data_IF_555635327504
#
_entry.id   IF_555635327504
#
_cell.length_a   1.000
_cell.length_b   1.000
_cell.length_c   1.000
_cell.angle_alpha   90.00
_cell.angle_beta   90.00
_cell.angle_gamma   90.00
#
_symmetry.space_group_name_H-M   'P 1'
#
loop_
_entity.id
_entity.type
_entity.pdbx_description
1 polymer ?
#
# COMPACT_ATOMS: atom_id res chain seq x y z
N UNK A 1 -10.69 -21.41 6.02
CA UNK A 1 -10.02 -20.38 4.82
C UNK A 1 -9.66 -18.89 5.70
N UNK A 2 -8.92 -18.43 5.90
CA UNK A 2 -8.60 -17.17 6.58
C UNK A 2 -9.43 -16.29 5.72
N UNK A 3 -10.49 -15.72 7.04
CA UNK A 3 -11.55 -14.87 6.51
C UNK A 3 -10.79 -13.54 7.13
N UNK A 4 -10.74 -12.96 5.77
CA UNK A 4 -10.40 -10.91 5.84
C UNK A 4 -11.72 -10.65 5.25
N UNK A 5 -12.39 -9.19 5.76
CA UNK A 5 -13.28 -8.51 5.85
C UNK A 5 -12.19 -7.80 4.42
N UNK A 6 -12.97 -7.65 2.98
CA UNK A 6 -12.51 -6.93 2.39
C UNK A 6 -12.61 -5.42 2.29
N UNK A 7 -13.36 -4.61 3.41
CA UNK A 7 -13.47 -3.16 3.94
C UNK A 7 -12.12 -3.32 4.90
N UNK A 8 -11.66 -4.16 5.39
CA UNK A 8 -10.06 -3.98 6.13
C UNK A 8 -9.11 -4.15 4.89
N UNK A 9 -8.96 -4.66 3.69
CA UNK A 9 -8.35 -4.74 2.76
C UNK A 9 -7.91 -3.10 2.16
N UNK A 10 -9.44 -2.44 2.01
CA UNK A 10 -9.60 -1.04 1.40
C UNK A 10 -8.83 -0.06 2.68
N UNK A 11 -9.18 -0.18 3.81
CA UNK A 11 -8.09 0.67 4.95
C UNK A 11 -6.96 0.70 5.03
N UNK A 12 -6.39 -1.06 4.91
CA UNK A 12 -4.80 -0.76 4.82
C UNK A 12 -4.33 -0.10 3.99
N UNK A 13 -4.87 -0.09 2.75
CA UNK A 13 -4.26 0.88 1.08
C UNK A 13 -4.59 2.37 1.57
N UNK A 14 -5.73 2.89 2.25
CA UNK A 14 -6.13 3.99 2.95
C UNK A 14 -5.00 4.83 3.82
N UNK A 15 -4.90 3.69 4.86
CA UNK A 15 -3.75 4.28 6.24
C UNK A 15 -2.48 3.82 5.53
N UNK A 16 -2.17 3.13 4.74
CA UNK A 16 -1.05 3.18 4.31
C UNK A 16 -0.38 4.66 3.39
N UNK A 17 -1.30 5.10 2.63
CA UNK A 17 -0.72 6.12 1.72
C UNK A 17 -1.26 7.23 3.09
N UNK A 18 -2.46 7.32 3.59
CA UNK A 18 -2.14 8.90 4.72
C UNK A 18 -0.80 8.45 5.78
N UNK A 19 -0.32 7.51 6.42
CA UNK A 19 1.28 7.35 6.84
C UNK A 19 2.13 8.01 6.06
N UNK A 20 1.78 7.56 4.86
CA UNK A 20 3.22 7.95 3.67
C UNK A 20 3.41 9.84 3.79
N UNK A 21 1.90 10.07 3.55
CA UNK A 21 1.59 11.85 2.86
C UNK A 21 2.23 12.68 4.62
N UNK A 22 1.67 11.90 5.64
CA UNK A 22 2.55 12.81 6.87
C UNK A 22 3.68 12.30 7.40
N UNK A 23 4.30 11.34 6.79
CA UNK A 23 5.92 11.43 7.07
C UNK A 23 6.84 12.02 5.60
N UNK A 24 5.97 12.25 4.70
CA UNK A 24 6.55 12.97 3.71
C UNK A 24 6.58 14.34 3.97
N UNK A 25 5.47 14.97 4.69
CA UNK A 25 5.24 16.49 4.75
C UNK A 25 6.48 16.65 5.89
N UNK A 26 6.92 15.76 6.71
CA UNK A 26 7.67 15.61 8.01
C UNK A 26 8.91 16.20 7.38
N UNK A 27 9.36 14.95 6.08
CA UNK A 27 10.39 14.91 5.65
C UNK A 27 11.24 15.96 4.79
N UNK A 28 10.21 16.41 3.90
CA UNK A 28 10.12 17.94 3.18
C UNK A 28 9.95 19.20 3.97
N UNK A 29 9.42 18.98 4.99
CA UNK A 29 9.56 20.46 5.72
C UNK A 29 8.04 21.09 5.10
N UNK A 30 7.28 20.41 4.21
CA UNK A 30 6.49 20.82 3.53
C UNK A 30 4.48 20.85 4.10
N UNK A 31 4.64 21.91 4.32
CA UNK A 31 3.18 21.74 5.01
C UNK A 31 2.07 22.43 4.35
N UNK A 32 2.29 23.27 2.74
CA UNK A 32 1.52 23.90 2.23
C UNK A 32 0.01 23.11 2.40
N UNK A 33 0.25 21.79 2.41
CA UNK A 33 -1.25 20.89 2.31
C UNK A 33 -2.22 21.13 3.82
N UNK A 34 -1.42 21.97 4.92
CA UNK A 34 -1.74 22.58 6.20
C UNK A 34 -2.29 23.79 5.81
N UNK A 35 -1.68 24.18 5.02
CA UNK A 35 -1.92 25.74 4.82
C UNK A 35 -2.68 26.05 3.39
N UNK A 36 -3.65 26.33 3.41
CA UNK A 36 -4.44 26.64 2.41
C UNK A 36 -3.90 28.30 1.26
N UNK A 37 -3.67 28.67 2.31
CA UNK A 37 -2.93 30.39 2.01
C UNK A 37 -1.83 29.99 1.08
N UNK A 38 -0.94 28.88 0.59
CA UNK A 38 0.62 28.38 0.60
C UNK A 38 -0.08 28.06 -0.70
N UNK A 39 -1.27 27.78 -1.12
CA UNK A 39 -2.18 27.38 -2.47
C UNK A 39 -2.54 27.93 -3.71
N UNK A 40 -1.27 29.04 -4.07
CA UNK A 40 -1.38 30.25 -4.49
C UNK A 40 -1.63 29.99 -6.54
N UNK A 41 -1.63 28.48 -6.94
CA UNK A 41 -2.08 28.27 -8.56
C UNK A 41 -3.46 27.18 -8.08
N UNK A 42 -4.05 27.18 -9.47
CA UNK A 42 -4.71 25.95 -9.91
C UNK A 42 -4.04 24.86 -9.84
N UNK A 43 -2.77 24.82 -10.42
CA UNK A 43 -1.81 23.91 -10.59
C UNK A 43 -1.55 23.27 -9.14
N UNK A 44 -1.20 24.12 -8.40
CA UNK A 44 -0.59 23.29 -6.76
C UNK A 44 -2.25 22.45 -6.55
N UNK A 45 -3.05 23.17 -6.78
CA UNK A 45 -3.76 22.30 -6.18
C UNK A 45 -4.49 21.09 -6.81
N UNK A 46 -4.34 21.24 -8.48
CA UNK A 46 -4.45 19.84 -8.95
C UNK A 46 -3.33 19.05 -8.75
N UNK A 47 -2.07 19.55 -8.81
CA UNK A 47 -0.67 18.45 -8.16
C UNK A 47 -1.44 17.83 -6.87
N UNK A 48 -1.30 18.38 -6.20
CA UNK A 48 -1.86 17.90 -4.63
C UNK A 48 -3.11 16.91 -4.38
N UNK A 49 -4.33 17.01 -5.04
CA UNK A 49 -5.34 16.76 -5.01
C UNK A 49 -5.26 15.04 -5.77
N UNK A 50 -4.03 15.31 -6.99
CA UNK A 50 -3.58 14.28 -7.98
C UNK A 50 -2.88 13.54 -6.62
N UNK A 51 -1.71 14.01 -6.12
CA UNK A 51 -0.82 12.97 -5.18
C UNK A 51 -1.73 12.39 -4.16
N UNK A 52 -2.70 13.51 -3.37
CA UNK A 52 -3.73 12.85 -2.26
C UNK A 52 -4.43 12.04 -2.48
N UNK A 53 -5.38 12.05 -3.50
CA UNK A 53 -6.70 10.92 -4.18
C UNK A 53 -6.38 10.57 -4.93
N UNK A 54 -6.01 10.77 -6.25
CA UNK A 54 -5.71 9.62 -7.52
C UNK A 54 -4.88 8.70 -7.23
N UNK A 55 -3.65 8.44 -6.17
CA UNK A 55 -2.64 7.80 -6.19
C UNK A 55 -3.18 6.40 -5.40
N UNK A 56 -3.84 6.96 -4.12
CA UNK A 56 -4.56 6.18 -3.24
C UNK A 56 -5.78 5.07 -3.58
N UNK A 57 -6.38 5.80 -4.91
CA UNK A 57 -6.92 5.48 -5.27
C UNK A 57 -7.27 4.33 -6.45
N UNK A 58 -6.51 4.78 -6.81
CA UNK A 58 -5.50 3.65 -8.14
C UNK A 58 -5.21 2.75 -7.72
N UNK A 59 -4.43 2.45 -6.59
CA UNK A 59 -3.86 1.23 -5.94
C UNK A 59 -4.37 0.56 -5.44
N UNK A 60 -5.82 1.22 -4.35
CA UNK A 60 -6.75 0.49 -3.81
C UNK A 60 -7.87 -0.33 -5.40
N UNK A 61 -7.75 0.31 -6.41
CA UNK A 61 -8.71 -0.13 -7.51
C UNK A 61 -7.90 -1.63 -8.17
N UNK A 62 -6.65 -1.64 -8.28
CA UNK A 62 -5.66 -2.14 -8.89
C UNK A 62 -5.33 -3.51 -8.30
N UNK A 63 -4.99 -3.30 -6.84
CA UNK A 63 -4.27 -3.95 -6.22
C UNK A 63 -5.31 -4.54 -5.09
N UNK A 64 -6.29 -4.34 -4.67
CA UNK A 64 -7.54 -4.82 -3.60
C UNK A 64 -7.46 -5.86 -3.46
N UNK A 65 -8.16 -6.01 -4.26
CA UNK A 65 -8.84 -7.98 -5.31
C UNK A 65 -7.96 -8.76 -4.80
N UNK A 66 -6.55 -8.64 -5.84
CA UNK A 66 -5.43 -9.44 -5.60
C UNK A 66 -5.02 -9.98 -3.73
N UNK A 67 -4.44 -8.69 -3.13
CA UNK A 67 -4.42 -8.55 -1.66
C UNK A 67 -5.57 -9.22 -1.36
N UNK A 68 -6.57 -9.26 -1.50
CA UNK A 68 -8.33 -10.18 -0.99
C UNK A 68 -8.37 -11.43 -1.03
N UNK A 69 -7.37 -11.89 -2.12
CA UNK A 69 -8.05 -13.45 -2.83
C UNK A 69 -6.67 -14.04 -2.32
N UNK A 70 -5.41 -13.41 -2.15
CA UNK A 70 -3.83 -14.06 -1.91
C UNK A 70 -4.68 -14.58 -0.31
N UNK A 71 -5.17 -14.27 0.45
CA UNK A 71 -5.70 -14.81 1.99
C UNK A 71 -6.71 -16.08 1.57
N UNK A 72 -6.71 -16.95 0.33
CA UNK A 72 -7.25 -17.56 -0.05
C UNK A 72 -6.67 -18.81 -0.02
N UNK A 73 -5.45 -18.45 -0.52
CA UNK A 73 -4.28 -19.83 -1.32
C UNK A 73 -3.76 -20.31 0.08
N UNK A 74 -3.83 -21.56 -0.02
CA UNK A 74 -3.79 -22.58 0.79
C UNK A 74 -1.87 -23.08 0.75
N UNK A 75 -1.25 -22.40 -0.32
CA UNK A 75 0.60 -22.04 -0.19
C UNK A 75 0.63 -21.05 0.50
N UNK A 76 1.55 -21.45 1.88
CA UNK A 76 2.19 -19.83 2.49
C UNK A 76 3.47 -19.26 1.01
N UNK A 77 4.24 -19.96 0.79
CA UNK A 77 4.91 -19.54 -0.04
C UNK A 77 4.67 -18.59 -1.22
N UNK A 78 3.65 -18.92 -1.65
CA UNK A 78 2.86 -18.97 -3.28
C UNK A 78 1.87 -17.26 -2.58
N UNK A 79 1.46 -17.17 -1.20
CA UNK A 79 1.07 -16.26 -1.15
C UNK A 79 2.00 -14.99 -0.53
N UNK A 80 3.20 -15.42 -0.26
CA UNK A 80 4.21 -14.10 0.22
C UNK A 80 4.89 -13.89 -1.36
N UNK A 81 4.96 -14.83 -2.25
CA UNK A 81 5.02 -14.90 -3.27
C UNK A 81 3.93 -13.18 -3.83
N UNK A 82 2.73 -13.40 -3.90
CA UNK A 82 1.74 -12.69 -4.76
C UNK A 82 1.98 -11.14 -3.94
N UNK A 83 1.88 -11.43 -2.72
CA UNK A 83 2.00 -9.95 -1.71
C UNK A 83 3.63 -9.73 -1.93
N UNK A 84 4.59 -9.96 -2.76
CA UNK A 84 5.81 -9.89 -3.08
C UNK A 84 5.71 -9.16 -4.15
N UNK A 85 5.04 -9.35 -5.16
CA UNK A 85 4.72 -9.01 -6.43
C UNK A 85 3.47 -8.12 -6.57
N UNK A 86 2.69 -7.85 -5.97
CA UNK A 86 1.68 -6.45 -5.60
C UNK A 86 2.75 -5.72 -4.92
N UNK A 87 3.51 -5.47 -3.83
CA UNK A 87 4.32 -4.72 -3.45
C UNK A 87 5.50 -4.33 -4.11
N UNK A 88 6.21 -4.82 -5.38
CA UNK A 88 6.92 -4.28 -6.34
C UNK A 88 5.74 -3.58 -7.13
N UNK A 89 4.85 -3.86 -7.42
CA UNK A 89 3.86 -3.37 -8.64
C UNK A 89 3.37 -2.15 -8.27
N UNK A 90 3.39 -2.34 -6.82
CA UNK A 90 2.73 -0.86 -6.19
C UNK A 90 3.85 0.18 -6.17
N UNK A 91 5.45 0.04 -6.24
CA UNK A 91 6.31 0.82 -6.17
C UNK A 91 6.61 0.71 -7.66
N UNK A 92 6.62 0.09 -8.50
CA UNK A 92 6.52 1.02 -10.17
C UNK A 92 5.68 1.59 -10.65
N UNK A 93 3.94 1.90 -9.86
CA UNK A 93 3.23 2.08 -10.20
C UNK A 93 3.32 3.77 -9.87
N UNK A 94 3.80 3.85 -8.33
CA UNK A 94 4.00 4.87 -7.80
C UNK A 94 5.30 5.84 -8.29
N UNK A 95 6.59 5.38 -8.52
CA UNK A 95 7.96 5.86 -9.40
C UNK A 95 7.12 6.07 -11.11
N UNK A 96 6.56 5.42 -11.31
CA UNK A 96 5.62 6.16 -12.71
C UNK A 96 5.11 7.40 -12.40
N UNK A 97 4.13 7.53 -11.55
CA UNK A 97 3.53 8.32 -10.88
C UNK A 97 3.86 9.74 -10.75
N UNK A 98 5.42 9.63 -9.45
CA UNK A 98 5.92 10.68 -9.02
C UNK A 98 6.96 11.02 -9.76
N UNK A 99 7.87 10.56 -10.22
CA UNK A 99 9.15 10.41 -10.01
C UNK A 99 9.75 10.39 -11.35
N UNK A 100 9.46 9.09 -12.01
CA UNK A 100 10.25 9.05 -13.52
C UNK A 100 11.22 8.94 -13.45
N UNK A 101 12.16 8.69 -11.83
CA UNK A 101 13.49 8.05 -11.98
C UNK A 101 13.45 6.24 -11.67
N UNK A 102 14.62 5.79 -12.28
CA UNK A 102 14.64 4.59 -11.66
C UNK A 102 15.08 3.80 -10.36
N UNK A 103 14.96 4.82 -9.13
CA UNK A 103 15.18 4.31 -8.21
C UNK A 103 14.69 5.97 -7.60
N UNK A 104 13.48 5.82 -6.62
CA UNK A 104 12.86 7.00 -5.70
C UNK A 104 12.52 6.59 -4.09
N UNK A 105 13.24 7.42 -3.70
CA UNK A 105 13.19 7.18 -2.10
C UNK A 105 11.78 6.76 -1.48
N UNK A 106 10.92 7.92 -2.01
CA UNK A 106 9.89 7.86 -1.49
C UNK A 106 8.91 6.66 -1.74
N UNK A 107 9.44 5.58 -3.21
CA UNK A 107 8.61 4.96 -3.25
C UNK A 107 9.01 3.95 -2.49
N UNK A 108 10.45 3.54 -2.43
CA UNK A 108 10.79 3.00 -1.79
C UNK A 108 10.09 3.15 0.36
N UNK A 109 9.87 4.41 1.02
CA UNK A 109 9.26 4.67 2.23
C UNK A 109 7.64 4.08 1.70
N UNK A 110 7.08 4.39 1.26
CA UNK A 110 5.51 3.71 0.92
C UNK A 110 6.19 2.08 1.20
N UNK A 111 6.59 0.85 0.27
CA UNK A 111 6.87 -0.23 0.23
C UNK A 111 7.19 -0.55 1.73
N UNK A 112 8.15 -0.13 2.39
CA UNK A 112 8.79 -0.19 3.96
C UNK A 112 7.05 -0.02 4.83
N UNK A 113 6.29 1.08 4.55
CA UNK A 113 4.77 1.25 5.36
C UNK A 113 4.42 0.55 4.99
N UNK A 114 3.73 0.38 3.84
CA UNK A 114 3.45 -0.89 3.15
C UNK A 114 3.06 -2.86 3.73
N UNK A 115 4.53 -2.78 4.25
CA UNK A 115 4.83 -3.90 4.80
C UNK A 115 4.80 -4.43 6.34
N UNK A 116 4.88 -3.10 6.61
CA UNK A 116 5.23 -2.59 8.24
C UNK A 116 3.88 -2.68 8.50
N UNK A 117 2.47 -1.96 7.84
CA UNK A 117 1.13 -2.02 8.43
C UNK A 117 0.23 -3.26 7.60
N UNK A 118 0.84 -3.63 6.54
CA UNK A 118 0.16 -5.11 6.45
C UNK A 118 0.49 -6.42 7.06
N UNK A 119 1.79 -6.04 7.62
CA UNK A 119 1.76 -7.18 9.36
C UNK A 119 1.06 -7.04 10.24
N UNK A 120 1.22 -5.34 10.42
CA UNK A 120 0.70 -5.34 11.62
C UNK A 120 -1.17 -5.31 11.87
N UNK A 121 -1.51 -5.19 10.35
CA UNK A 121 -3.29 -5.58 10.39
C UNK A 121 -3.79 -6.94 10.33
N UNK A 122 -2.69 -7.63 9.47
CA UNK A 122 -3.19 -9.13 9.03
C UNK A 122 -2.91 -9.80 9.72
N UNK A 123 -1.89 -9.94 11.03
CA UNK A 123 -0.87 -10.83 11.91
C UNK A 123 -1.30 -11.88 11.76
N UNK A 124 -3.04 -12.06 12.11
CA UNK A 124 -3.64 -13.02 12.65
C UNK A 124 -4.10 -13.90 11.25
N UNK A 125 -4.17 -13.30 10.46
CA UNK A 125 -4.99 -13.87 8.90
C UNK A 125 -3.51 -14.95 8.51
N UNK A 126 -2.30 -13.76 8.28
CA UNK A 126 -1.11 -14.80 8.02
C UNK A 126 -0.82 -16.02 8.36
N UNK A 127 -0.59 -15.76 10.03
CA UNK A 127 -0.48 -16.78 10.85
C UNK A 127 -1.58 -17.97 10.51
N UNK A 128 -2.65 -17.96 10.11
CA UNK A 128 -3.26 -18.80 9.64
C UNK A 128 -3.55 -19.75 8.39
N UNK A 129 -3.11 -18.64 7.11
CA UNK A 129 -2.75 -18.69 5.96
C UNK A 129 -1.11 -20.31 6.46
N UNK A 130 -0.41 -19.88 7.51
CA UNK A 130 1.14 -20.39 7.47
C UNK A 130 0.61 -21.69 7.88
N UNK A 131 -0.25 -21.45 8.83
CA UNK A 131 -1.33 -22.92 9.51
C UNK A 131 -2.00 -24.10 9.06
N UNK A 132 -2.75 -23.55 7.54
CA UNK A 132 -3.05 -24.50 6.70
C UNK A 132 -2.67 -24.96 6.12
N UNK A 133 -0.75 -23.95 5.06
CA UNK A 133 -0.47 -24.26 4.35
C UNK A 133 0.67 -25.82 4.82
N UNK A 134 1.17 -25.71 6.42
CA UNK A 134 1.64 -26.73 6.70
C UNK A 134 0.84 -28.14 6.65
N UNK A 135 -0.29 -27.56 7.09
CA UNK A 135 -1.22 -28.97 7.28
C UNK A 135 -1.13 -29.87 6.51
N UNK A 136 -1.21 -28.96 4.92
CA UNK A 136 -1.39 -29.30 3.18
C UNK A 136 -0.19 -30.33 2.90
N UNK A 137 0.89 -30.00 3.41
CA UNK A 137 1.93 -30.43 3.19
C UNK A 137 2.47 -31.80 3.93
N UNK A 138 1.61 -32.03 4.70
CA UNK A 138 1.29 -33.28 6.10
C UNK A 138 0.67 -34.49 5.67
N UNK A 139 -0.47 -34.47 4.47
CA UNK A 139 -1.55 -35.40 3.93
C UNK A 139 -1.03 -35.16 2.50
#
# INVERSE_FOLDING_TARGET
>A
MATVKFRIVLLYFLLKYLILYVLLMFIRQDYAFLRVDKLRSGGDWYYYMFMFLFLPIINMVLFSAVVYFSFKLKNFIAFVALIGLVSLAEYLVYVFFTSQKYVDEYGVYNGIIGILLFILLFYRQIKHVYQVSKRHQET
#
